data_IF_575815554554
#
_entry.id   IF_575815554554
#
_cell.length_a   1.000
_cell.length_b   1.000
_cell.length_c   1.000
_cell.angle_alpha   90.00
_cell.angle_beta   90.00
_cell.angle_gamma   90.00
#
_symmetry.space_group_name_H-M   'P 1'
#
loop_
_entity.id
_entity.type
_entity.pdbx_description
1 polymer ?
#
# COMPACT_ATOMS: atom_id res chain seq x y z
N UNK A 1 -26.60 -16.69 -30.19
CA UNK A 1 -25.74 -15.90 -29.28
C UNK A 1 -24.77 -15.48 -30.19
N UNK A 2 -24.32 -14.25 -30.41
CA UNK A 2 -22.74 -14.26 -31.34
C UNK A 2 -21.83 -13.67 -30.38
N UNK A 3 -20.89 -14.66 -30.39
CA UNK A 3 -19.47 -14.79 -29.71
C UNK A 3 -19.01 -13.65 -29.93
N UNK A 4 -18.63 -12.86 -29.14
CA UNK A 4 -17.48 -11.88 -29.23
C UNK A 4 -16.51 -12.17 -28.83
N UNK A 5 -15.88 -12.44 -29.96
CA UNK A 5 -13.90 -12.60 -29.76
C UNK A 5 -12.94 -11.67 -29.53
N UNK A 6 -12.19 -11.76 -29.12
CA UNK A 6 -11.06 -10.91 -28.09
C UNK A 6 -10.70 -10.22 -29.11
N UNK A 7 -10.26 -10.76 -30.58
CA UNK A 7 -9.64 -9.98 -30.97
C UNK A 7 -10.16 -8.90 -32.24
N UNK A 8 -11.58 -8.90 -32.20
CA UNK A 8 -12.69 -8.73 -32.86
C UNK A 8 -12.71 -6.93 -31.14
N UNK A 9 -13.18 -7.11 -30.50
CA UNK A 9 -12.78 -5.73 -29.35
C UNK A 9 -11.46 -5.70 -29.80
N UNK A 10 -10.18 -5.92 -29.43
CA UNK A 10 -8.68 -5.30 -29.81
C UNK A 10 -8.91 -4.56 -31.11
N UNK A 11 -9.65 -5.48 -32.16
CA UNK A 11 -9.68 -4.64 -33.56
C UNK A 11 -10.47 -2.89 -33.51
N UNK A 12 -11.44 -3.56 -32.50
CA UNK A 12 -12.60 -1.85 -32.84
C UNK A 12 -11.25 -0.76 -31.31
N UNK A 13 -11.03 -1.16 -30.47
CA UNK A 13 -10.56 -0.75 -29.51
C UNK A 13 -9.07 0.35 -30.45
N UNK A 14 -8.36 -0.30 -31.69
CA UNK A 14 -7.03 0.36 -32.02
C UNK A 14 -7.55 1.33 -33.21
N UNK A 15 -8.82 1.12 -33.74
CA UNK A 15 -9.29 1.67 -34.61
C UNK A 15 -10.43 3.36 -33.72
N UNK A 16 -10.65 2.97 -32.73
CA UNK A 16 -11.19 3.97 -32.23
C UNK A 16 -9.84 5.09 -31.23
N UNK A 17 -8.85 4.50 -31.05
CA UNK A 17 -7.56 4.92 -30.54
C UNK A 17 -7.21 6.13 -31.38
N UNK A 18 -7.12 5.69 -32.82
CA UNK A 18 -6.64 6.77 -33.83
C UNK A 18 -7.00 8.19 -33.74
N UNK A 19 -8.45 8.29 -33.81
CA UNK A 19 -8.51 9.60 -33.88
C UNK A 19 -8.78 10.25 -32.82
N UNK A 20 -7.94 10.04 -31.38
CA UNK A 20 -7.53 11.08 -30.71
C UNK A 20 -5.98 12.04 -30.91
N UNK A 21 -5.53 11.75 -31.87
CA UNK A 21 -4.76 12.58 -32.55
C UNK A 21 -4.33 14.03 -33.36
N UNK A 22 -5.89 14.05 -33.63
CA UNK A 22 -5.95 15.40 -34.44
C UNK A 22 -6.72 16.50 -33.75
N UNK A 23 -6.50 17.24 -32.13
CA UNK A 23 -7.16 17.97 -32.06
C UNK A 23 -5.95 18.89 -31.34
N UNK A 24 -5.65 19.76 -32.03
CA UNK A 24 -4.16 20.63 -31.62
C UNK A 24 -4.89 22.27 -31.41
N UNK A 25 -6.29 22.35 -30.97
CA UNK A 25 -6.58 23.76 -30.53
C UNK A 25 -7.19 24.28 -29.53
N UNK A 26 -7.48 23.38 -28.69
CA UNK A 26 -7.90 23.42 -27.61
C UNK A 26 -6.94 23.67 -26.35
N UNK A 27 -5.91 23.40 -26.48
CA UNK A 27 -5.26 23.77 -25.67
C UNK A 27 -4.31 25.44 -25.63
N UNK A 28 -4.38 26.21 -26.70
CA UNK A 28 -4.37 27.50 -26.92
C UNK A 28 -4.75 28.62 -26.14
N UNK A 29 -6.28 28.60 -25.70
CA UNK A 29 -6.84 29.50 -24.92
C UNK A 29 -7.02 29.91 -23.53
N UNK A 30 -5.49 29.34 -22.68
CA UNK A 30 -5.72 29.50 -21.56
C UNK A 30 -4.22 30.18 -20.98
N UNK A 31 -3.38 31.20 -22.39
CA UNK A 31 -2.46 32.05 -21.96
C UNK A 31 -3.07 33.57 -21.81
N UNK A 32 -3.70 33.45 -20.93
CA UNK A 32 -4.07 34.40 -20.08
C UNK A 32 -3.34 35.04 -18.53
N UNK A 33 -2.29 35.83 -18.60
CA UNK A 33 -1.56 36.12 -17.49
C UNK A 33 -2.59 36.08 -16.35
N UNK A 34 -3.01 35.13 -15.52
CA UNK A 34 -3.16 35.12 -13.77
C UNK A 34 -1.90 34.50 -13.03
N UNK A 35 -1.20 35.21 -12.86
CA UNK A 35 -0.37 35.09 -11.42
C UNK A 35 -1.60 35.24 -10.21
N UNK A 36 -2.21 33.73 -9.99
CA UNK A 36 -2.76 33.50 -8.86
C UNK A 36 -2.37 32.34 -8.54
N UNK A 37 -0.51 32.05 -7.92
CA UNK A 37 0.12 31.21 -7.24
C UNK A 37 -0.34 31.51 -5.80
N UNK A 38 -2.00 30.96 -5.24
CA UNK A 38 -2.28 30.58 -3.94
C UNK A 38 -1.26 29.17 -3.60
N UNK A 39 -0.39 29.42 -3.27
CA UNK A 39 0.55 28.80 -2.51
C UNK A 39 -0.25 28.87 -1.48
N UNK A 40 -1.46 27.99 -1.47
CA UNK A 40 -1.56 27.51 0.41
C UNK A 40 -0.90 27.14 0.83
N UNK A 41 -0.31 27.69 1.44
CA UNK A 41 0.86 27.07 2.68
C UNK A 41 0.19 26.06 3.00
N UNK A 42 0.19 25.02 2.88
CA UNK A 42 -0.15 23.82 4.13
C UNK A 42 0.58 23.81 5.33
N UNK A 43 1.20 24.60 5.30
CA UNK A 43 1.43 25.15 6.77
C UNK A 43 0.28 25.66 8.00
N UNK A 44 -0.20 24.76 8.18
CA UNK A 44 -1.06 24.48 9.71
C UNK A 44 -2.28 23.86 8.74
N UNK A 45 -2.50 23.34 8.19
CA UNK A 45 -3.57 22.41 7.93
C UNK A 45 -3.58 21.01 9.18
N UNK A 46 -3.25 21.43 10.16
CA UNK A 46 -3.27 19.66 11.46
C UNK A 46 -4.49 20.44 12.15
N UNK A 47 -5.41 19.36 12.47
CA UNK A 47 -6.44 19.55 13.18
C UNK A 47 -5.91 20.16 14.78
N UNK A 48 -7.00 20.97 15.04
CA UNK A 48 -6.55 21.32 16.36
C UNK A 48 -6.94 20.85 17.88
N UNK A 49 -6.32 20.16 18.00
CA UNK A 49 -6.20 19.40 19.61
C UNK A 49 -6.88 19.76 20.67
N UNK A 50 -8.04 19.50 21.05
CA UNK A 50 -8.85 19.82 22.27
C UNK A 50 -8.29 19.44 23.65
N UNK A 51 -7.44 18.44 23.47
CA UNK A 51 -6.59 17.34 24.58
C UNK A 51 -5.28 17.65 24.83
N UNK A 52 -4.58 17.37 25.89
CA UNK A 52 -3.05 17.73 25.85
C UNK A 52 -2.35 16.78 25.07
N UNK A 53 -1.72 17.12 24.19
CA UNK A 53 -0.23 16.65 23.08
C UNK A 53 0.57 15.35 24.07
N UNK A 54 0.51 14.09 23.63
CA UNK A 54 1.61 13.43 24.86
C UNK A 54 1.27 12.79 25.84
N UNK A 55 -0.21 12.58 26.31
CA UNK A 55 -0.49 12.33 27.90
C UNK A 55 -0.08 10.84 27.78
N UNK A 56 -0.21 10.02 26.95
CA UNK A 56 -0.16 8.68 26.62
C UNK A 56 1.16 8.11 26.87
N UNK A 57 1.31 6.77 27.26
CA UNK A 57 2.60 5.54 26.96
C UNK A 57 2.76 5.70 25.59
N UNK A 58 3.85 6.14 25.23
CA UNK A 58 4.05 5.15 23.70
C UNK A 58 3.92 4.14 23.77
N UNK A 59 4.07 4.04 22.08
CA UNK A 59 4.15 2.22 21.95
C UNK A 59 5.74 2.08 21.53
N UNK A 60 6.25 1.52 22.35
CA UNK A 60 7.64 1.07 21.75
C UNK A 60 7.67 -0.57 21.30
N UNK A 61 6.55 -1.34 21.37
CA UNK A 61 6.62 -2.75 20.54
C UNK A 61 5.56 -2.87 20.03
N UNK A 62 5.68 -3.74 18.62
CA UNK A 62 4.47 -4.41 17.76
C UNK A 62 5.14 -5.77 17.67
N UNK A 63 3.69 -6.44 17.50
CA UNK A 63 4.11 -7.76 17.00
C UNK A 63 4.06 -7.82 15.09
N UNK A 64 4.75 -9.08 15.07
CA UNK A 64 4.42 -9.72 13.39
C UNK A 64 3.55 -10.60 13.74
N UNK A 65 2.52 -10.70 12.88
CA UNK A 65 1.64 -11.51 12.70
C UNK A 65 1.63 -12.40 11.98
N UNK A 66 2.99 -13.34 12.18
CA UNK A 66 3.24 -14.77 11.82
C UNK A 66 3.47 -15.36 12.70
N UNK A 67 2.58 -17.06 12.68
CA UNK A 67 1.53 -17.26 11.75
C UNK A 67 0.30 -16.83 12.42
N UNK A 68 -0.70 -15.96 11.57
CA UNK A 68 -1.56 -15.07 11.96
C UNK A 68 -3.12 -16.12 11.74
N UNK A 69 -4.03 -15.89 13.10
CA UNK A 69 -5.22 -17.09 13.20
C UNK A 69 -6.59 -16.37 12.09
N UNK A 70 -6.32 -14.59 12.10
CA UNK A 70 -7.38 -14.30 11.22
C UNK A 70 -7.42 -12.88 10.90
N UNK A 71 -6.32 -12.37 10.74
CA UNK A 71 -5.89 -11.01 10.12
C UNK A 71 -5.74 -11.53 8.59
N UNK A 72 -6.56 -11.09 7.55
CA UNK A 72 -5.72 -11.49 6.04
C UNK A 72 -4.38 -11.01 6.06
N UNK A 73 -3.50 -12.01 5.36
CA UNK A 73 -1.90 -12.15 5.11
C UNK A 73 -2.08 -11.53 3.81
N UNK A 74 -0.95 -9.90 4.14
CA UNK A 74 -0.67 -8.58 2.98
C UNK A 74 -0.33 -9.46 1.59
N UNK A 75 0.36 -10.81 1.77
CA UNK A 75 1.96 -11.16 0.60
C UNK A 75 2.96 -10.38 0.69
N UNK A 76 3.44 -9.80 1.64
CA UNK A 76 4.53 -8.59 1.72
C UNK A 76 6.11 -10.05 1.81
N UNK A 77 6.80 -9.39 0.56
CA UNK A 77 8.36 -9.94 0.55
C UNK A 77 9.18 -9.30 1.72
N UNK A 78 10.41 -9.51 1.56
CA UNK A 78 11.51 -8.53 2.13
C UNK A 78 11.51 -7.45 2.20
N UNK A 79 11.12 -6.89 0.61
CA UNK A 79 11.70 -5.33 0.81
C UNK A 79 10.55 -4.51 1.30
N UNK A 80 8.56 -4.86 1.23
CA UNK A 80 8.04 -4.40 2.29
C UNK A 80 8.25 -4.71 3.72
N UNK A 81 8.39 -5.41 4.08
CA UNK A 81 9.31 -5.70 5.49
C UNK A 81 9.78 -5.30 6.15
N UNK A 82 11.35 -4.47 4.66
CA UNK A 82 12.38 -3.80 5.54
C UNK A 82 11.75 -2.19 5.29
N UNK A 83 10.73 -1.67 4.43
CA UNK A 83 10.06 -0.52 4.28
C UNK A 83 9.48 -0.36 5.73
N UNK A 84 8.62 -1.65 6.37
CA UNK A 84 7.76 -1.72 7.72
C UNK A 84 8.63 -1.27 8.53
N UNK A 85 9.21 -1.84 9.30
CA UNK A 85 10.46 -1.95 9.57
C UNK A 85 11.62 0.14 9.58
N UNK A 86 11.53 0.22 8.98
CA UNK A 86 11.85 1.94 8.71
C UNK A 86 10.71 2.91 9.57
N UNK A 87 9.35 2.36 9.28
CA UNK A 87 8.59 2.85 9.75
C UNK A 87 8.28 2.83 11.04
N UNK A 88 8.30 1.40 11.19
CA UNK A 88 8.38 1.10 12.78
C UNK A 88 9.33 2.02 13.77
N UNK A 89 10.67 2.19 12.98
CA UNK A 89 11.93 2.85 13.46
C UNK A 89 11.38 4.35 14.13
N UNK A 90 11.09 5.01 12.61
CA UNK A 90 11.10 6.83 12.93
C UNK A 90 9.60 6.47 13.71
N UNK A 91 8.95 6.08 14.31
CA UNK A 91 8.04 6.56 15.13
C UNK A 91 8.63 5.41 16.94
N UNK A 92 9.96 5.09 16.72
CA UNK A 92 10.46 4.86 18.28
C UNK A 92 9.79 3.21 18.50
N UNK A 93 9.71 2.34 17.38
CA UNK A 93 9.53 1.13 17.90
C UNK A 93 10.90 0.94 18.12
N UNK A 94 11.07 -0.19 18.98
CA UNK A 94 12.65 -0.66 19.74
C UNK A 94 12.42 -2.15 19.65
N UNK A 95 11.17 -2.50 19.54
CA UNK A 95 10.73 -4.32 20.09
C UNK A 95 9.68 -5.21 18.96
N UNK A 96 10.17 -6.21 18.10
CA UNK A 96 9.16 -6.82 17.23
C UNK A 96 9.38 -8.03 18.01
N UNK A 97 7.68 -8.45 17.90
CA UNK A 97 7.93 -9.91 18.56
C UNK A 97 6.53 -11.08 17.42
N UNK A 98 7.36 -11.77 17.03
CA UNK A 98 6.83 -12.81 16.43
C UNK A 98 5.59 -13.34 16.87
N UNK A 99 4.38 -13.28 16.73
CA UNK A 99 3.35 -13.58 17.68
C UNK A 99 3.29 -15.33 18.12
N UNK A 100 3.64 -16.46 16.97
CA UNK A 100 3.76 -17.72 17.26
C UNK A 100 4.86 -18.42 16.09
N UNK A 101 5.44 -19.14 16.07
CA UNK A 101 6.61 -19.98 15.10
C UNK A 101 6.00 -20.80 14.36
N UNK A 102 4.49 -20.82 14.78
CA UNK A 102 3.57 -21.74 13.58
C UNK A 102 2.48 -21.82 14.54
N UNK A 103 1.27 -22.13 13.44
CA UNK A 103 -0.02 -22.11 14.02
C UNK A 103 -0.76 -23.97 13.00
N UNK A 104 -1.24 -24.75 13.68
CA UNK A 104 -1.58 -26.30 13.20
C UNK A 104 -0.63 -26.54 12.17
N UNK A 105 -0.56 -26.68 11.14
CA UNK A 105 0.62 -27.05 10.15
C UNK A 105 1.41 -26.17 9.52
N UNK A 106 1.10 -24.72 9.70
CA UNK A 106 1.70 -23.32 9.40
C UNK A 106 3.11 -23.65 10.45
N UNK A 107 3.98 -22.83 9.36
CA UNK A 107 5.15 -22.36 9.97
C UNK A 107 6.00 -21.39 9.35
N UNK A 108 6.47 -20.56 10.46
CA UNK A 108 7.53 -19.50 9.90
C UNK A 108 9.21 -19.98 9.66
N UNK A 109 9.50 -20.92 9.72
CA UNK A 109 10.88 -21.68 9.53
C UNK A 109 10.83 -22.76 9.75
N UNK A 110 12.00 -23.58 8.89
CA UNK A 110 12.25 -25.42 8.16
C UNK A 110 12.22 -26.21 9.74
N UNK A 111 11.25 -26.04 10.63
CA UNK A 111 11.54 -26.76 11.66
C UNK A 111 11.81 -28.24 11.55
N UNK A 112 12.68 -28.77 11.98
CA UNK A 112 13.49 -30.57 11.67
C UNK A 112 12.15 -31.28 12.27
N UNK A 113 11.45 -31.08 12.97
CA UNK A 113 10.87 -31.69 13.96
C UNK A 113 9.54 -31.62 13.41
N UNK A 114 8.89 -30.45 12.70
CA UNK A 114 7.77 -30.07 12.54
C UNK A 114 7.44 -30.37 11.34
N UNK A 115 8.45 -30.51 10.29
CA UNK A 115 8.94 -30.96 8.71
C UNK A 115 8.29 -32.38 8.92
N UNK A 116 8.81 -32.90 9.81
CA UNK A 116 8.56 -34.87 9.86
C UNK A 116 7.30 -34.80 10.33
N UNK A 117 6.64 -33.89 10.75
CA UNK A 117 5.08 -34.37 10.83
C UNK A 117 4.06 -33.52 10.07
N UNK A 118 4.78 -33.31 8.88
CA UNK A 118 3.69 -32.94 7.75
C UNK A 118 3.21 -31.03 7.47
N UNK A 119 3.95 -30.68 8.89
CA UNK A 119 3.85 -29.17 8.81
C UNK A 119 4.97 -28.50 7.73
N UNK A 120 4.41 -26.90 7.29
CA UNK A 120 4.43 -26.44 6.01
C UNK A 120 4.99 -24.92 6.31
#
# INVERSE_FOLDING_TARGET
>A
MKTLDRRDFLKKATLAGASALTVPTLFESCTSKASASTVVATDGLESKLIVPKNNGLKITGTFLDEISHDIPHQNWGEKEWDLDFQHMKNIGIDTVIMIRSGYRKFVTFPSPYLLKKGCY
#
